data_IF_054997518016
#
_entry.id   IF_054997518016
#
_cell.length_a   1.000
_cell.length_b   1.000
_cell.length_c   1.000
_cell.angle_alpha   90.00
_cell.angle_beta   90.00
_cell.angle_gamma   90.00
#
_symmetry.space_group_name_H-M   'P 1'
#
loop_
_entity.id
_entity.type
_entity.pdbx_description
1 polymer ?
#
# COMPACT_ATOMS: atom_id res chain seq x y z
N UNK A 1 11.31 -10.17 13.13
CA UNK A 1 11.06 -8.77 13.02
C UNK A 1 9.41 -8.71 12.21
N UNK A 2 8.25 -9.08 12.91
CA UNK A 2 7.12 -9.11 11.82
C UNK A 2 7.13 -7.39 11.40
N UNK A 3 6.53 -7.76 9.90
CA UNK A 3 6.60 -6.32 9.14
C UNK A 3 5.12 -6.64 10.36
N UNK A 4 4.78 -4.88 11.11
CA UNK A 4 3.55 -5.05 11.18
C UNK A 4 2.99 -4.03 10.08
N UNK A 5 2.09 -4.50 9.51
CA UNK A 5 1.72 -3.80 8.23
C UNK A 5 1.00 -2.77 8.25
N UNK A 6 0.50 -2.20 9.83
CA UNK A 6 -0.20 -0.64 9.59
C UNK A 6 0.63 -0.12 10.97
N UNK A 7 0.42 1.30 10.80
CA UNK A 7 0.93 2.07 11.60
C UNK A 7 0.12 3.46 12.10
N UNK A 8 -0.30 3.84 13.13
CA UNK A 8 -0.64 5.46 13.98
C UNK A 8 0.40 6.27 13.50
N UNK A 9 0.29 7.26 12.79
CA UNK A 9 1.01 8.48 12.69
C UNK A 9 0.61 9.50 13.14
N UNK A 10 1.30 10.39 13.95
CA UNK A 10 1.11 11.72 14.12
C UNK A 10 2.00 12.99 13.62
N UNK A 11 2.09 13.75 12.86
CA UNK A 11 2.70 14.95 11.96
C UNK A 11 2.03 16.15 12.96
N UNK A 12 2.85 16.91 13.80
CA UNK A 12 2.14 18.00 14.62
C UNK A 12 2.98 19.33 14.06
N UNK A 13 2.31 20.59 13.86
CA UNK A 13 2.63 21.83 13.40
C UNK A 13 3.87 22.20 13.98
N UNK A 14 4.50 22.10 14.91
CA UNK A 14 6.30 22.39 14.78
C UNK A 14 6.98 21.55 14.18
N UNK A 15 6.48 20.70 13.64
CA UNK A 15 7.34 19.44 12.63
C UNK A 15 7.64 18.30 13.64
N UNK A 16 7.54 17.93 14.74
CA UNK A 16 7.60 16.68 15.47
C UNK A 16 6.23 15.68 14.68
N UNK A 17 7.12 14.21 14.47
CA UNK A 17 6.89 13.46 14.13
C UNK A 17 6.77 11.79 14.35
N UNK A 18 5.48 11.11 14.60
CA UNK A 18 5.49 9.80 15.40
C UNK A 18 4.85 8.62 14.76
N UNK A 19 6.10 7.67 14.24
CA UNK A 19 5.07 6.31 13.60
C UNK A 19 4.97 5.08 14.87
N UNK A 20 3.50 4.66 15.42
CA UNK A 20 3.37 3.81 15.98
C UNK A 20 2.99 2.71 15.22
N UNK A 21 3.62 1.57 14.93
CA UNK A 21 3.18 -0.26 14.33
C UNK A 21 1.74 -0.24 15.45
N UNK A 22 1.23 -0.80 14.80
CA UNK A 22 0.13 -1.25 15.69
C UNK A 22 -0.77 -2.82 15.04
N UNK A 23 -1.44 -3.54 15.49
CA UNK A 23 -2.12 -4.65 14.80
C UNK A 23 -3.29 -4.81 15.72
N UNK A 24 -4.44 -3.86 15.58
CA UNK A 24 -5.51 -3.27 15.76
C UNK A 24 -6.61 -4.48 15.72
N UNK A 25 -6.59 -5.02 14.62
CA UNK A 25 -7.09 -6.39 14.30
C UNK A 25 -6.86 -7.47 15.46
N UNK A 26 -5.60 -7.54 16.00
CA UNK A 26 -5.36 -8.95 17.28
C UNK A 26 -6.10 -8.08 18.72
N UNK A 27 -5.34 -6.80 18.81
CA UNK A 27 -5.62 -6.21 19.95
C UNK A 27 -6.56 -4.83 19.78
N UNK A 28 -8.02 -4.82 19.34
CA UNK A 28 -8.77 -3.68 18.92
C UNK A 28 -8.65 -2.35 20.08
N UNK A 29 -8.83 -1.39 19.94
CA UNK A 29 -9.31 -0.26 20.89
C UNK A 29 -10.89 -0.59 21.14
N UNK A 30 -11.28 0.06 22.37
CA UNK A 30 -12.81 0.08 23.10
C UNK A 30 -13.12 1.33 23.36
N UNK A 31 -14.14 1.65 23.40
CA UNK A 31 -14.97 3.07 24.45
C UNK A 31 -14.69 1.65 25.58
N UNK A 32 -13.55 3.24 26.65
CA UNK A 32 -12.72 2.61 28.34
C UNK A 32 -11.59 1.77 27.66
N UNK A 33 -11.05 1.01 27.03
CA UNK A 33 -9.74 0.41 26.84
C UNK A 33 -9.28 1.46 25.67
N UNK A 34 -9.20 2.19 25.29
CA UNK A 34 -8.78 3.17 24.20
C UNK A 34 -6.89 2.85 24.58
N UNK A 35 -6.22 2.61 23.37
CA UNK A 35 -5.05 2.74 23.33
C UNK A 35 -4.49 4.12 23.65
N UNK A 36 -2.82 4.57 23.96
CA UNK A 36 -2.09 5.64 23.87
C UNK A 36 -1.42 5.62 22.97
N UNK A 37 -0.74 6.29 22.84
CA UNK A 37 0.35 6.61 22.05
C UNK A 37 1.00 7.34 22.14
N UNK A 38 2.05 7.92 23.40
CA UNK A 38 2.92 9.02 23.92
C UNK A 38 3.96 9.68 22.47
N UNK A 39 3.54 10.84 21.72
CA UNK A 39 4.78 11.52 21.27
C UNK A 39 6.00 11.48 21.84
N UNK A 40 6.94 11.18 21.59
CA UNK A 40 8.33 11.40 21.86
C UNK A 40 8.60 13.03 22.44
N UNK A 41 9.12 13.92 23.79
CA UNK A 41 9.40 15.00 23.80
C UNK A 41 8.51 16.23 23.34
N UNK A 42 7.18 16.12 23.68
CA UNK A 42 5.87 16.51 23.21
C UNK A 42 4.99 16.81 24.67
N UNK A 43 4.89 16.02 24.88
CA UNK A 43 3.28 15.58 26.09
C UNK A 43 1.86 15.47 25.46
N UNK A 44 2.25 15.14 24.27
CA UNK A 44 1.00 14.93 23.16
C UNK A 44 0.45 13.56 22.81
N UNK A 45 -0.95 12.99 23.40
CA UNK A 45 -0.69 11.29 23.05
C UNK A 45 -1.58 11.29 22.24
N UNK A 46 -1.32 10.79 21.28
CA UNK A 46 -2.32 10.35 20.08
C UNK A 46 -2.75 9.43 20.99
N UNK A 47 -4.43 8.80 20.98
CA UNK A 47 -5.18 8.22 21.56
C UNK A 47 -6.21 7.24 20.29
N UNK A 48 -6.17 6.14 20.42
CA UNK A 48 -7.27 5.33 19.63
C UNK A 48 -8.32 4.89 20.31
N UNK A 49 -9.73 5.12 20.72
CA UNK A 49 -10.86 4.79 21.15
C UNK A 49 -11.27 3.99 21.05
N UNK A 50 -11.46 3.17 19.26
CA UNK A 50 -12.33 2.22 19.00
C UNK A 50 -11.97 1.92 17.69
N UNK A 51 -12.05 1.07 17.08
CA UNK A 51 -11.67 0.28 15.86
C UNK A 51 -12.71 -0.35 15.57
N UNK A 52 -12.62 -0.09 13.97
CA UNK A 52 -13.70 -0.92 13.12
C UNK A 52 -13.31 -1.82 11.92
N UNK A 53 -13.29 -3.30 11.85
CA UNK A 53 -12.82 -3.82 11.09
C UNK A 53 -13.34 -3.50 9.54
N UNK A 54 -14.41 -3.33 9.53
CA UNK A 54 -14.67 -3.11 8.09
C UNK A 54 -16.25 -1.63 8.08
N UNK A 55 -15.86 -0.50 7.15
CA UNK A 55 -16.25 0.14 7.55
C UNK A 55 -16.72 0.45 5.99
N UNK A 56 -18.02 0.91 5.77
CA UNK A 56 -18.76 1.55 4.89
C UNK A 56 -18.36 3.11 4.65
N UNK A 57 -17.45 3.77 4.03
CA UNK A 57 -17.71 5.39 3.88
C UNK A 57 -18.85 5.95 3.11
N UNK A 58 -19.54 7.28 3.58
CA UNK A 58 -20.49 7.63 2.67
C UNK A 58 -20.33 9.34 2.89
N UNK A 59 -20.12 9.80 2.02
CA UNK A 59 -19.57 10.96 2.19
C UNK A 59 -21.41 11.61 1.83
N UNK A 60 -21.66 12.42 3.13
CA UNK A 60 -23.03 13.77 2.87
C UNK A 60 -22.85 15.08 3.07
N UNK A 61 -23.65 15.50 2.76
CA UNK A 61 -23.48 17.47 2.92
C UNK A 61 -24.47 17.74 3.67
N UNK A 62 -24.19 18.70 4.90
CA UNK A 62 -25.03 19.35 5.35
C UNK A 62 -25.36 21.27 5.08
N UNK A 63 -25.47 21.90 5.24
CA UNK A 63 -25.60 23.37 5.32
C UNK A 63 -24.72 23.27 5.90
N UNK A 64 -24.04 24.62 5.50
CA UNK A 64 -23.01 25.89 5.98
C UNK A 64 -22.97 27.22 5.64
N UNK A 65 -21.83 27.90 6.21
CA UNK A 65 -22.53 29.49 5.91
C UNK A 65 -20.72 29.46 4.67
N UNK A 66 -20.24 28.65 4.37
CA UNK A 66 -19.43 28.50 3.23
C UNK A 66 -19.07 27.37 2.58
N UNK A 67 -19.10 27.08 1.22
CA UNK A 67 -18.76 25.98 0.58
C UNK A 67 -19.19 25.80 -0.63
N UNK A 68 -19.01 25.31 -1.18
CA UNK A 68 -20.11 24.58 -2.88
C UNK A 68 -21.37 24.10 -2.75
N UNK A 69 -22.15 24.80 -3.24
CA UNK A 69 -23.31 23.77 -3.22
C UNK A 69 -23.42 22.51 -3.36
N UNK A 70 -24.53 21.61 -2.99
CA UNK A 70 -24.65 20.33 -2.65
C UNK A 70 -26.19 19.69 -2.60
N UNK A 71 -26.34 19.07 -3.47
CA UNK A 71 -27.83 18.60 -3.79
C UNK A 71 -28.25 17.08 -3.41
N UNK A 72 -29.09 16.15 -2.57
CA UNK A 72 -29.36 14.87 -2.66
C UNK A 72 -30.25 14.18 -3.74
N UNK A 73 -29.91 13.39 -4.10
CA UNK A 73 -31.14 12.89 -5.31
C UNK A 73 -31.30 11.46 -4.64
N UNK A 74 -32.53 10.94 -4.84
CA UNK A 74 -32.89 10.12 -5.18
C UNK A 74 -33.85 9.10 -6.43
N UNK A 75 -33.00 8.54 -7.10
CA UNK A 75 -33.72 7.31 -8.09
C UNK A 75 -34.34 6.65 -7.75
N UNK A 76 -35.70 6.97 -8.22
CA UNK A 76 -36.42 5.99 -8.17
C UNK A 76 -36.80 4.64 -9.74
N UNK A 77 -36.65 3.51 -10.05
CA UNK A 77 -36.54 2.80 -10.54
C UNK A 77 -37.33 1.79 -10.53
N UNK A 78 -38.09 0.93 -11.47
CA UNK A 78 -39.02 -0.18 -11.34
C UNK A 78 -38.45 -1.30 -10.28
N UNK A 79 -37.15 -1.52 -10.46
CA UNK A 79 -36.46 -2.55 -9.67
C UNK A 79 -35.60 -2.17 -8.75
N UNK A 80 -35.04 -1.01 -8.66
CA UNK A 80 -34.15 -0.68 -7.75
C UNK A 80 -34.02 1.05 -7.04
N UNK A 81 -34.12 1.43 -5.97
CA UNK A 81 -33.72 2.42 -4.96
C UNK A 81 -32.59 3.02 -5.43
N UNK A 82 -31.83 3.80 -5.63
CA UNK A 82 -30.57 4.27 -5.81
C UNK A 82 -30.53 6.26 -5.28
N UNK A 83 -29.61 6.25 -4.49
CA UNK A 83 -29.51 7.73 -4.53
C UNK A 83 -28.23 8.26 -4.26
N UNK A 84 -27.79 9.48 -4.36
CA UNK A 84 -25.90 9.89 -4.23
C UNK A 84 -26.55 11.34 -4.23
N UNK A 85 -25.09 11.54 -3.39
CA UNK A 85 -25.45 13.12 -3.47
C UNK A 85 -24.49 14.26 -4.61
N UNK A 86 -24.73 14.73 -5.00
CA UNK A 86 -23.72 16.05 -5.67
C UNK A 86 -23.60 17.05 -5.48
N UNK A 87 -22.10 17.90 -5.41
CA UNK A 87 -21.40 18.79 -5.19
C UNK A 87 -20.81 19.96 -6.13
N UNK A 88 -21.39 20.81 -7.14
CA UNK A 88 -20.80 21.98 -7.41
C UNK A 88 -19.34 21.91 -7.26
N UNK A 89 -18.60 21.53 -6.42
CA UNK A 89 -17.16 21.72 -5.59
C UNK A 89 -16.17 21.15 -6.71
N UNK A 90 -15.87 20.12 -7.87
CA UNK A 90 -15.47 19.82 -8.90
C UNK A 90 -15.95 18.86 -9.70
N UNK A 91 -15.56 18.03 -10.55
CA UNK A 91 -15.92 17.35 -11.59
C UNK A 91 -16.23 15.94 -10.89
N UNK A 92 -15.73 15.69 -10.55
CA UNK A 92 -15.59 14.33 -9.33
C UNK A 92 -16.49 13.89 -8.58
N UNK A 93 -16.87 15.08 -7.74
CA UNK A 93 -18.14 14.98 -7.31
C UNK A 93 -19.44 15.73 -7.49
N UNK A 94 -19.18 16.58 -8.94
CA UNK A 94 -20.48 17.27 -9.29
C UNK A 94 -21.26 15.68 -10.66
N UNK A 95 -20.79 14.64 -10.73
CA UNK A 95 -20.54 13.58 -11.55
C UNK A 95 -21.48 12.27 -11.05
N UNK A 96 -22.39 11.51 -11.34
CA UNK A 96 -22.47 10.07 -11.04
C UNK A 96 -22.84 9.53 -12.31
N UNK A 97 -22.51 8.43 -11.98
CA UNK A 97 -22.86 7.73 -13.71
C UNK A 97 -23.36 5.80 -12.57
N UNK A 98 -24.26 5.95 -12.93
CA UNK A 98 -25.12 4.17 -12.83
C UNK A 98 -25.66 3.14 -13.76
N UNK A 99 -24.97 3.35 -14.63
CA UNK A 99 -24.52 2.92 -15.84
C UNK A 99 -25.91 3.31 -17.23
N UNK A 100 -27.38 2.81 -16.78
CA UNK A 100 -27.82 3.46 -18.03
C UNK A 100 -28.48 4.92 -17.96
N UNK A 101 -27.52 5.56 -16.86
CA UNK A 101 -28.33 7.34 -16.93
C UNK A 101 -26.65 8.03 -16.15
N UNK A 102 -26.49 8.79 -16.31
CA UNK A 102 -25.83 9.68 -15.96
C UNK A 102 -26.22 11.22 -15.15
N UNK A 103 -26.02 11.41 -14.28
CA UNK A 103 -26.49 12.65 -13.26
C UNK A 103 -25.22 13.85 -13.12
N UNK A 104 -25.34 15.08 -13.49
CA UNK A 104 -24.53 15.93 -13.04
C UNK A 104 -25.15 17.04 -12.27
N UNK A 105 -23.99 17.88 -11.61
CA UNK A 105 -24.81 19.17 -10.74
C UNK A 105 -23.41 20.10 -11.21
N UNK A 106 -23.93 21.40 -11.69
CA UNK A 106 -23.15 22.22 -12.40
C UNK A 106 -23.90 23.87 -11.66
N UNK A 107 -22.63 24.87 -11.83
CA UNK A 107 -23.26 25.89 -11.07
C UNK A 107 -22.99 27.39 -12.68
N UNK A 108 -23.67 27.42 -13.14
CA UNK A 108 -24.02 28.55 -13.88
C UNK A 108 -23.42 29.82 -13.61
N UNK A 109 -22.70 30.60 -14.66
CA UNK A 109 -22.20 32.17 -14.03
C UNK A 109 -23.18 33.05 -15.05
N UNK A 110 -23.86 32.66 -16.23
CA UNK A 110 -25.74 33.00 -17.05
C UNK A 110 -26.02 32.29 -16.90
N UNK A 111 -27.49 33.16 -17.02
CA UNK A 111 -28.39 32.13 -17.89
C UNK A 111 -28.31 31.48 -19.16
N UNK A 112 -27.63 31.87 -20.12
CA UNK A 112 -26.52 31.48 -21.25
C UNK A 112 -25.73 30.30 -21.23
N UNK A 113 -25.13 30.28 -20.04
CA UNK A 113 -24.93 28.88 -19.47
C UNK A 113 -25.45 28.18 -19.01
N UNK A 114 -26.33 28.23 -18.02
CA UNK A 114 -27.41 27.45 -17.98
C UNK A 114 -28.06 26.38 -18.83
N UNK A 115 -28.81 27.19 -19.90
CA UNK A 115 -28.93 26.44 -21.15
C UNK A 115 -28.30 25.82 -21.60
N UNK A 116 -26.69 26.01 -21.29
CA UNK A 116 -26.01 25.55 -22.22
C UNK A 116 -26.16 24.06 -21.62
N UNK A 117 -25.98 23.96 -20.40
CA UNK A 117 -25.27 22.94 -19.24
C UNK A 117 -26.57 21.90 -19.30
N UNK A 118 -27.92 22.31 -19.11
CA UNK A 118 -28.94 21.58 -19.39
C UNK A 118 -29.04 21.15 -20.52
N UNK A 119 -28.22 21.50 -21.48
CA UNK A 119 -28.64 20.25 -23.17
C UNK A 119 -27.33 19.20 -22.98
N UNK A 120 -26.65 19.56 -21.73
CA UNK A 120 -25.46 18.45 -22.17
C UNK A 120 -25.68 16.91 -22.22
N UNK A 121 -25.08 16.99 -23.80
CA UNK A 121 -25.30 15.41 -24.20
C UNK A 121 -23.65 15.03 -24.10
N UNK A 122 -24.01 13.58 -22.79
CA UNK A 122 -23.08 12.98 -22.69
C UNK A 122 -23.39 11.63 -23.55
N UNK A 123 -23.92 10.99 -24.78
CA UNK A 123 -23.94 10.04 -25.56
C UNK A 123 -24.71 8.84 -24.99
N UNK A 124 -25.16 9.39 -24.03
CA UNK A 124 -26.18 8.18 -22.80
C UNK A 124 -27.10 9.24 -22.43
N UNK A 125 -28.15 8.43 -21.43
CA UNK A 125 -29.37 9.07 -20.70
C UNK A 125 -28.46 9.87 -19.70
N UNK A 126 -28.97 11.39 -19.96
CA UNK A 126 -28.49 12.41 -18.71
C UNK A 126 -29.26 13.35 -17.80
N UNK A 127 -29.02 13.04 -16.66
CA UNK A 127 -29.94 14.30 -15.99
C UNK A 127 -28.86 15.35 -15.47
N UNK A 128 -29.07 16.74 -15.78
CA UNK A 128 -28.24 17.95 -15.40
C UNK A 128 -28.55 18.93 -14.55
N UNK A 129 -28.41 18.62 -13.21
CA UNK A 129 -28.80 19.83 -12.56
C UNK A 129 -28.08 21.26 -12.48
N UNK A 130 -28.61 22.25 -12.99
CA UNK A 130 -27.84 23.49 -12.68
C UNK A 130 -28.36 24.61 -12.10
N UNK A 131 -27.44 24.81 -11.07
CA UNK A 131 -27.83 26.44 -10.11
C UNK A 131 -27.39 27.60 -11.22
N UNK A 132 -28.57 28.03 -11.37
CA UNK A 132 -28.72 29.53 -11.67
C UNK A 132 -27.91 30.48 -10.83
N UNK A 133 -27.66 32.13 -11.53
CA UNK A 133 -27.31 32.72 -10.77
C UNK A 133 -27.86 33.81 -10.29
N UNK A 134 -29.32 33.00 -10.41
CA UNK A 134 -30.98 33.86 -9.64
C UNK A 134 -30.76 33.20 -8.86
N UNK A 135 -29.76 31.63 -7.91
CA UNK A 135 -30.26 31.20 -7.10
C UNK A 135 -31.44 29.91 -7.47
N UNK A 136 -32.37 30.11 -8.49
CA UNK A 136 -32.88 28.88 -8.99
C UNK A 136 -32.31 27.53 -9.51
N UNK A 137 -32.97 26.64 -9.18
CA UNK A 137 -32.46 25.48 -10.12
C UNK A 137 -33.06 24.66 -10.93
N UNK A 138 -32.60 25.00 -12.38
CA UNK A 138 -33.25 23.93 -13.12
C UNK A 138 -32.31 22.96 -13.73
N UNK A 139 -33.49 21.51 -14.16
CA UNK A 139 -32.54 20.66 -14.97
C UNK A 139 -32.84 20.31 -16.88
N UNK A 140 -32.04 19.30 -16.74
CA UNK A 140 -32.17 19.15 -18.14
C UNK A 140 -32.13 17.55 -18.56
N UNK A 141 -33.14 17.03 -19.03
CA UNK A 141 -33.03 15.29 -19.71
C UNK A 141 -33.05 15.59 -21.18
N UNK A 142 -31.34 14.72 -21.12
CA UNK A 142 -30.86 14.32 -22.45
C UNK A 142 -30.77 13.04 -22.50
N UNK A 143 -31.93 12.44 -23.71
CA UNK A 143 -31.72 11.31 -23.67
C UNK A 143 -30.90 10.89 -24.74
N UNK A 144 -30.56 9.16 -25.12
CA UNK A 144 -29.16 9.32 -25.90
C UNK A 144 -29.13 9.91 -27.42
N UNK A 145 -30.37 10.04 -27.60
CA UNK A 145 -30.59 10.39 -29.05
C UNK A 145 -30.78 11.84 -28.99
N UNK A 146 -29.85 12.54 -28.25
CA UNK A 146 -29.79 13.78 -28.15
C UNK A 146 -31.50 14.56 -27.78
N UNK A 147 -32.43 14.09 -27.49
CA UNK A 147 -33.26 15.08 -27.12
C UNK A 147 -33.71 15.27 -25.77
N UNK A 148 -33.45 16.68 -25.59
CA UNK A 148 -33.68 17.32 -24.48
C UNK A 148 -35.38 17.88 -23.98
N UNK A 149 -35.07 17.35 -22.70
CA UNK A 149 -36.14 18.37 -21.97
C UNK A 149 -35.42 18.96 -21.08
N UNK A 150 -36.02 20.32 -21.14
CA UNK A 150 -35.31 21.10 -19.43
C UNK A 150 -37.18 21.74 -18.63
N UNK A 151 -36.65 21.92 -17.56
CA UNK A 151 -37.35 22.19 -16.59
C UNK A 151 -37.21 23.08 -15.04
N UNK A 152 -37.85 23.80 -14.57
CA UNK A 152 -37.16 24.00 -13.42
C UNK A 152 -37.60 23.29 -12.09
N UNK A 153 -36.50 23.01 -11.00
CA UNK A 153 -36.72 21.60 -10.51
C UNK A 153 -37.21 22.63 -8.94
N UNK A 154 -37.79 21.51 -8.58
CA UNK A 154 -38.47 22.01 -7.20
C UNK A 154 -38.13 21.12 -6.17
N UNK A 155 -37.33 21.21 -5.15
CA UNK A 155 -37.07 20.01 -3.86
C UNK A 155 -38.23 19.56 -3.55
N UNK A 156 -38.32 18.28 -3.82
CA UNK A 156 -39.17 17.41 -3.17
C UNK A 156 -40.33 16.73 -4.29
N UNK A 157 -40.08 17.38 -5.11
CA UNK A 157 -41.24 17.13 -6.53
C UNK A 157 -40.50 15.89 -7.12
N UNK A 158 -41.17 14.86 -7.83
CA UNK A 158 -40.77 14.05 -8.93
C UNK A 158 -40.62 14.65 -10.22
N UNK A 159 -39.30 14.17 -10.94
CA UNK A 159 -38.88 14.66 -12.31
C UNK A 159 -39.23 13.45 -13.38
N UNK A 160 -40.22 12.88 -13.95
CA UNK A 160 -40.36 12.04 -14.71
C UNK A 160 -39.46 11.80 -15.58
N UNK A 161 -38.63 11.09 -16.02
CA UNK A 161 -37.35 10.68 -16.75
C UNK A 161 -38.19 10.48 -18.14
N UNK A 162 -38.06 10.86 -19.59
CA UNK A 162 -38.67 10.52 -20.34
C UNK A 162 -38.04 8.87 -20.62
N UNK A 163 -37.18 8.19 -20.49
CA UNK A 163 -36.96 6.67 -20.55
C UNK A 163 -37.08 5.77 -19.52
N UNK A 164 -37.20 4.40 -19.24
CA UNK A 164 -37.15 3.45 -18.22
C UNK A 164 -38.29 3.64 -17.59
N UNK A 165 -38.93 4.61 -17.52
CA UNK A 165 -40.09 4.53 -16.06
C UNK A 165 -39.79 5.10 -15.03
N UNK A 166 -38.65 5.74 -14.90
CA UNK A 166 -38.13 6.05 -13.87
C UNK A 166 -38.44 7.81 -13.07
N UNK A 167 -38.29 7.62 -11.76
CA UNK A 167 -38.46 8.76 -11.54
C UNK A 167 -37.35 9.78 -10.37
N UNK A 168 -37.27 11.07 -10.68
CA UNK A 168 -35.47 11.55 -10.16
C UNK A 168 -36.62 12.35 -8.96
N UNK A 169 -35.90 12.16 -7.87
CA UNK A 169 -36.52 13.24 -6.50
C UNK A 169 -35.36 13.81 -5.83
N UNK A 170 -35.01 15.37 -5.94
CA UNK A 170 -33.90 15.70 -4.98
C UNK A 170 -35.08 16.19 -4.31
N UNK A 171 -34.79 15.66 -3.33
CA UNK A 171 -35.03 15.76 -1.48
C UNK A 171 -34.22 16.71 -0.70
N UNK A 172 -33.20 17.01 -1.07
CA UNK A 172 -32.36 18.04 -0.41
C UNK A 172 -31.67 18.74 -1.26
N UNK A 173 -31.30 20.11 -0.94
CA UNK A 173 -30.41 21.05 -1.36
C UNK A 173 -29.82 21.94 -0.93
N UNK A 174 -28.74 22.26 -0.99
CA UNK A 174 -28.02 23.27 0.56
C UNK A 174 -27.15 24.39 -0.70
N UNK A 175 -27.58 25.64 -1.22
CA UNK A 175 -26.89 26.32 -1.66
C UNK A 175 -25.39 26.39 -1.57
N UNK A 176 -25.37 26.48 -0.12
CA UNK A 176 -23.66 26.35 0.18
C UNK A 176 -23.60 25.30 1.88
N UNK A 177 -22.62 24.17 1.21
CA UNK A 177 -22.70 22.60 1.71
C UNK A 177 -21.34 22.45 2.15
N UNK A 178 -20.88 22.20 3.74
CA UNK A 178 -19.55 21.38 4.58
C UNK A 178 -20.27 19.92 3.91
N UNK A 179 -19.07 19.43 3.38
CA UNK A 179 -18.88 18.13 3.35
C UNK A 179 -19.04 16.98 4.66
N UNK A 180 -19.64 15.86 4.83
CA UNK A 180 -19.72 15.52 6.51
C UNK A 180 -19.70 13.94 5.89
N UNK A 181 -18.39 13.13 6.79
CA UNK A 181 -17.80 12.09 6.31
C UNK A 181 -18.54 10.62 7.26
N UNK A 182 -18.96 10.35 7.32
CA UNK A 182 -19.89 9.05 8.44
C UNK A 182 -19.12 7.98 7.94
N UNK A 183 -18.34 7.14 9.16
CA UNK A 183 -18.14 6.20 9.09
C UNK A 183 -18.67 5.06 10.04
N UNK A 184 -19.35 3.88 9.13
CA UNK A 184 -19.84 3.25 9.44
C UNK A 184 -19.77 1.50 9.66
N UNK A 185 -19.75 0.73 10.64
CA UNK A 185 -19.63 -0.73 10.35
C UNK A 185 -20.37 -1.16 9.19
N UNK A 186 -19.52 -2.09 8.23
CA UNK A 186 -19.90 -2.95 6.82
C UNK A 186 -20.04 -4.64 7.00
N UNK A 187 -20.70 -5.09 6.67
CA UNK A 187 -20.61 -6.55 6.45
C UNK A 187 -19.11 -6.74 6.24
N UNK A 188 -18.60 -8.00 6.18
CA UNK A 188 -17.52 -8.50 5.68
C UNK A 188 -18.07 -8.93 4.37
N UNK A 189 -16.37 -8.29 3.24
CA UNK A 189 -17.17 -7.77 1.75
C UNK A 189 -16.60 -9.12 1.68
N UNK A 190 -17.50 -10.07 0.22
CA UNK A 190 -17.22 -11.55 -0.30
C UNK A 190 -15.77 -11.72 -0.82
N UNK A 191 -14.94 -10.35 -1.36
CA UNK A 191 -13.93 -10.25 -1.53
C UNK A 191 -13.21 -9.32 -0.64
N UNK A 192 -12.12 -9.73 -1.00
CA UNK A 192 -10.76 -9.53 0.37
C UNK A 192 -10.50 -7.95 -0.34
N UNK A 193 -10.78 -8.01 -1.15
CA UNK A 193 -9.98 -6.41 -1.74
C UNK A 193 -10.42 -5.06 -1.52
N UNK A 194 -12.02 -5.37 -0.57
CA UNK A 194 -12.82 -3.84 -0.21
C UNK A 194 -12.56 -4.16 1.45
N UNK A 195 -11.65 -4.86 1.96
CA UNK A 195 -11.87 -4.54 3.65
C UNK A 195 -11.02 -2.94 4.08
N UNK A 196 -11.98 -1.87 3.81
CA UNK A 196 -11.64 -0.97 4.78
C UNK A 196 -12.08 -0.59 5.96
N UNK A 197 -10.54 -0.51 6.82
CA UNK A 197 -11.03 -0.86 8.76
C UNK A 197 -10.28 0.77 8.96
N UNK A 198 -11.01 1.22 9.94
CA UNK A 198 -11.08 2.72 10.29
C UNK A 198 -11.18 2.26 11.53
N UNK A 199 -9.91 3.38 12.29
CA UNK A 199 -9.75 3.46 14.29
C UNK A 199 -10.33 5.30 13.99
N UNK A 200 -10.52 5.18 15.40
CA UNK A 200 -11.70 6.75 15.68
C UNK A 200 -10.16 6.74 17.19
N UNK A 201 -9.51 7.89 16.73
CA UNK A 201 -8.76 8.75 17.06
C UNK A 201 -8.83 9.93 17.64
N UNK A 202 -8.18 10.21 18.21
CA UNK A 202 -8.00 12.58 18.87
C UNK A 202 -6.69 12.47 20.00
N UNK A 203 -6.17 13.58 20.02
CA UNK A 203 -5.08 14.03 20.57
C UNK A 203 -5.30 14.26 21.61
N UNK A 204 -4.71 14.11 22.80
CA UNK A 204 -4.53 14.21 24.14
C UNK A 204 -3.27 15.09 24.43
N UNK A 205 -3.24 16.27 25.27
CA UNK A 205 -2.21 17.09 25.55
C UNK A 205 -2.10 18.69 25.82
N UNK A 206 -1.06 19.09 26.37
CA UNK A 206 -1.14 20.25 27.37
C UNK A 206 -2.06 21.02 27.03
N UNK A 207 -2.44 21.07 25.24
CA UNK A 207 -3.20 22.28 24.71
C UNK A 207 -4.97 21.99 24.68
N UNK A 208 -5.19 20.88 25.19
CA UNK A 208 -6.39 20.34 25.65
C UNK A 208 -6.35 18.88 24.49
N UNK A 209 -7.55 18.86 24.12
CA UNK A 209 -8.02 17.20 24.07
C UNK A 209 -8.72 18.05 22.21
N UNK A 210 -8.71 17.18 21.12
CA UNK A 210 -9.35 17.25 19.76
C UNK A 210 -10.54 16.27 19.76
N UNK A 211 -11.51 16.74 19.17
CA UNK A 211 -12.55 16.19 18.55
C UNK A 211 -12.13 14.68 17.84
N UNK A 212 -12.79 13.89 18.62
CA UNK A 212 -12.97 12.45 18.68
C UNK A 212 -13.14 11.96 16.95
N UNK A 213 -12.47 11.72 16.01
CA UNK A 213 -12.25 11.37 14.23
C UNK A 213 -12.17 9.76 13.94
N UNK A 214 -12.50 9.84 12.97
CA UNK A 214 -12.44 8.19 12.36
C UNK A 214 -11.06 8.47 11.03
N UNK A 215 -10.24 7.99 11.02
CA UNK A 215 -9.31 8.18 10.11
C UNK A 215 -9.18 6.29 9.19
N UNK A 216 -9.49 6.19 8.23
CA UNK A 216 -9.42 5.06 7.53
C UNK A 216 -8.04 4.53 7.27
N UNK A 217 -7.93 3.48 6.62
CA UNK A 217 -6.76 2.69 6.27
C UNK A 217 -6.36 3.43 5.35
N UNK A 218 -5.00 3.43 4.82
CA UNK A 218 -4.07 4.53 4.01
C UNK A 218 -4.52 5.89 4.09
N UNK A 219 -5.64 6.33 4.63
CA UNK A 219 -5.67 7.33 5.06
C UNK A 219 -5.04 8.82 5.91
N UNK A 220 -4.79 10.01 5.64
CA UNK A 220 -4.18 10.77 6.45
C UNK A 220 -5.23 11.60 6.82
N UNK A 221 -5.57 12.58 8.19
CA UNK A 221 -6.73 13.52 8.29
C UNK A 221 -5.49 14.48 9.11
N UNK A 222 -6.29 16.09 8.59
CA UNK A 222 -5.84 16.86 9.30
C UNK A 222 -6.48 17.13 10.49
N UNK A 223 -6.14 18.08 11.37
CA UNK A 223 -7.27 18.06 12.83
C UNK A 223 -6.72 18.90 13.34
N UNK A 224 -7.56 19.81 14.23
CA UNK A 224 -7.74 21.58 14.73
C UNK A 224 -6.05 21.13 16.11
N UNK A 225 -5.32 21.22 16.25
CA UNK A 225 -4.81 21.53 17.04
C UNK A 225 -3.56 22.78 17.84
N UNK A 226 -4.16 22.99 18.93
CA UNK A 226 -3.76 24.85 19.21
C UNK A 226 -3.71 25.87 18.31
N UNK A 227 -4.89 25.62 17.90
CA UNK A 227 -4.96 26.63 17.10
C UNK A 227 -4.14 26.29 15.48
N UNK A 228 -3.51 25.10 15.07
CA UNK A 228 -3.14 25.17 14.07
C UNK A 228 -3.56 23.61 13.67
N UNK A 229 -2.97 23.17 12.60
CA UNK A 229 -3.22 21.58 12.03
C UNK A 229 -2.36 20.97 12.09
N UNK A 230 -2.46 19.49 13.17
CA UNK A 230 -1.81 18.67 13.11
C UNK A 230 -2.26 17.56 12.05
N UNK A 231 -1.37 16.48 11.95
CA UNK A 231 -2.02 15.00 10.91
C UNK A 231 -2.45 13.85 11.72
N UNK A 232 -3.20 13.27 11.65
CA UNK A 232 -3.12 11.74 11.86
C UNK A 232 -3.49 11.18 11.01
N UNK A 233 -2.86 9.74 11.00
CA UNK A 233 -2.54 8.89 9.64
C UNK A 233 -2.75 7.17 10.15
N UNK A 234 -3.79 6.59 9.61
CA UNK A 234 -3.70 5.02 9.79
C UNK A 234 -3.02 4.63 8.61
N UNK A 235 -1.82 3.82 8.43
CA UNK A 235 -1.33 3.40 6.86
C UNK A 235 -0.32 2.68 7.41
N UNK A 236 0.56 2.15 6.33
CA UNK A 236 1.70 1.30 6.35
C UNK A 236 3.11 2.53 7.03
N UNK A 237 3.63 1.73 8.23
CA UNK A 237 4.61 2.40 8.54
C UNK A 237 5.70 2.62 8.18
N UNK A 238 5.93 4.00 8.18
CA UNK A 238 7.35 4.68 7.44
C UNK A 238 8.72 4.75 8.50
N UNK A 239 9.42 4.28 7.52
CA UNK A 239 10.72 4.55 7.78
C UNK A 239 11.71 5.49 7.52
N UNK A 240 12.09 6.66 8.47
CA UNK A 240 12.94 7.72 8.26
C UNK A 240 14.36 6.94 7.27
N UNK A 241 14.66 7.66 6.50
CA UNK A 241 15.71 7.75 5.63
C UNK A 241 16.87 8.26 6.49
N UNK A 242 17.86 7.57 6.64
CA UNK A 242 19.19 9.19 6.89
C UNK A 242 19.43 10.31 6.33
N UNK A 243 19.03 10.14 4.95
CA UNK A 243 19.39 11.25 4.30
C UNK A 243 18.09 11.93 3.11
N UNK A 244 18.17 12.91 2.80
CA UNK A 244 17.14 13.43 2.08
C UNK A 244 17.19 12.63 0.45
N UNK A 245 16.19 12.75 -0.24
CA UNK A 245 16.00 12.45 -1.47
C UNK A 245 15.42 13.26 -2.19
N UNK A 246 15.71 14.16 -3.25
CA UNK A 246 15.15 15.69 -3.99
C UNK A 246 14.97 15.11 -5.19
N UNK A 247 13.90 14.58 -6.19
CA UNK A 247 13.99 14.47 -7.86
C UNK A 247 13.83 16.02 -8.20
N UNK A 248 15.15 16.12 -9.25
CA UNK A 248 15.65 16.91 -9.72
C UNK A 248 15.10 17.07 -11.31
N UNK A 249 14.47 15.66 -12.12
CA UNK A 249 14.69 15.59 -13.52
C UNK A 249 14.04 14.51 -13.67
N UNK A 250 12.90 14.31 -14.03
CA UNK A 250 11.98 13.25 -14.74
C UNK A 250 11.98 12.71 -16.30
N UNK A 251 12.20 12.09 -16.77
CA UNK A 251 12.46 11.75 -18.25
C UNK A 251 11.52 10.51 -18.52
N UNK A 252 10.65 10.62 -19.11
CA UNK A 252 10.09 9.30 -19.82
C UNK A 252 9.41 9.54 -21.39
N UNK A 253 10.24 9.05 -22.14
CA UNK A 253 10.29 8.35 -23.61
C UNK A 253 8.92 7.02 -23.81
N UNK A 254 7.74 7.28 -24.45
CA UNK A 254 6.95 6.96 -25.42
C UNK A 254 7.34 6.19 -26.47
N UNK A 255 6.29 5.16 -26.54
CA UNK A 255 6.38 4.05 -27.67
C UNK A 255 6.14 4.67 -28.96
N UNK A 256 6.81 5.19 -30.42
CA UNK A 256 6.42 5.39 -31.02
C UNK A 256 4.94 5.08 -31.79
N UNK A 257 3.69 5.93 -31.47
CA UNK A 257 2.18 5.79 -31.83
C UNK A 257 1.25 5.20 -30.80
N UNK A 258 2.23 4.98 -29.56
CA UNK A 258 1.66 5.04 -28.29
C UNK A 258 1.45 5.95 -26.99
N UNK A 259 1.14 5.95 -25.93
CA UNK A 259 0.81 6.96 -25.04
C UNK A 259 1.59 6.27 -24.14
N UNK A 260 1.94 4.59 -24.13
CA UNK A 260 2.64 4.05 -23.25
C UNK A 260 4.27 4.37 -23.29
N UNK A 261 4.51 4.85 -21.65
CA UNK A 261 6.19 4.49 -21.70
C UNK A 261 7.16 3.57 -21.88
N UNK A 262 8.06 3.52 -23.09
CA UNK A 262 8.94 2.75 -23.25
C UNK A 262 10.22 2.59 -22.29
N UNK A 263 10.50 4.09 -21.51
CA UNK A 263 11.47 3.94 -20.61
C UNK A 263 11.26 4.89 -19.86
N UNK A 264 11.27 4.84 -18.32
CA UNK A 264 11.21 6.18 -17.80
C UNK A 264 12.68 6.16 -16.78
N UNK A 265 13.18 7.04 -15.95
CA UNK A 265 14.33 7.89 -15.74
C UNK A 265 14.14 8.64 -14.48
N UNK A 266 15.01 9.05 -13.36
CA UNK A 266 15.06 10.13 -12.62
C UNK A 266 16.18 10.19 -12.33
N UNK A 267 16.75 11.55 -12.17
CA UNK A 267 17.44 12.48 -11.94
C UNK A 267 17.43 12.71 -10.13
N UNK A 268 17.94 11.97 -9.00
CA UNK A 268 17.91 12.45 -7.92
C UNK A 268 18.79 13.01 -6.92
N UNK A 269 18.52 14.29 -6.53
CA UNK A 269 20.08 14.51 -5.63
C UNK A 269 19.51 13.89 -4.06
N UNK A 270 20.92 13.58 -3.38
CA UNK A 270 20.75 13.10 -2.38
C UNK A 270 21.70 13.59 -1.57
N UNK A 271 21.25 14.73 -0.63
CA UNK A 271 21.53 15.22 0.59
C UNK A 271 21.34 14.69 2.21
N UNK A 272 23.05 13.86 2.45
CA UNK A 272 23.26 13.20 3.82
C UNK A 272 24.19 13.71 4.33
N UNK A 273 23.64 14.42 5.77
CA UNK A 273 24.55 15.12 6.86
C UNK A 273 25.56 14.64 6.66
N UNK A 274 26.10 13.31 6.50
CA UNK A 274 27.59 12.85 6.68
C UNK A 274 27.93 12.67 5.66
N UNK A 275 27.95 12.79 4.68
CA UNK A 275 28.23 12.43 3.13
C UNK A 275 28.01 13.90 2.24
N UNK A 276 27.58 14.73 2.58
CA UNK A 276 27.55 15.81 1.68
C UNK A 276 26.36 15.72 0.62
N UNK A 277 25.88 16.17 -0.42
CA UNK A 277 24.97 16.44 -1.73
C UNK A 277 25.55 15.52 -2.67
N UNK A 278 25.07 15.39 -3.14
CA UNK A 278 25.41 13.98 -4.41
C UNK A 278 24.16 14.03 -5.49
N UNK A 279 24.36 13.86 -6.61
CA UNK A 279 23.35 13.62 -7.85
C UNK A 279 23.53 11.84 -8.76
N UNK A 280 22.40 11.26 -8.43
CA UNK A 280 22.51 10.01 -9.02
C UNK A 280 21.18 10.24 -10.15
N UNK A 281 21.77 8.82 -11.44
CA UNK A 281 20.57 8.54 -12.16
C UNK A 281 20.15 7.28 -11.64
N UNK A 282 18.53 6.86 -11.95
CA UNK A 282 18.19 5.44 -11.35
C UNK A 282 16.86 5.80 -12.61
N UNK A 283 17.07 4.42 -13.55
CA UNK A 283 16.58 3.97 -14.50
C UNK A 283 16.22 2.39 -13.84
N UNK A 284 14.98 2.36 -14.70
CA UNK A 284 14.39 0.83 -14.50
C UNK A 284 15.54 -0.28 -14.20
N UNK A 285 16.56 -0.55 -15.07
CA UNK A 285 17.66 -1.40 -15.61
C UNK A 285 18.76 -1.17 -14.54
N UNK A 286 18.93 0.46 -13.80
CA UNK A 286 20.17 0.78 -13.20
C UNK A 286 19.47 1.25 -11.75
N UNK A 287 19.48 0.61 -10.87
CA UNK A 287 18.85 1.36 -9.06
C UNK A 287 20.31 1.69 -8.61
N UNK A 288 19.56 2.82 -7.86
CA UNK A 288 20.73 3.54 -6.64
C UNK A 288 20.99 3.06 -5.63
N UNK A 289 22.06 2.27 -5.71
CA UNK A 289 22.60 2.17 -4.09
C UNK A 289 23.55 3.39 -3.24
N UNK A 290 22.60 3.16 -1.83
CA UNK A 290 23.15 4.48 -1.13
C UNK A 290 22.90 4.20 0.43
N UNK A 291 24.44 4.15 1.00
CA UNK A 291 24.11 3.49 2.15
C UNK A 291 22.87 2.49 2.48
N UNK A 292 23.40 0.71 2.03
CA UNK A 292 22.73 -0.16 2.21
C UNK A 292 21.13 -0.13 1.75
N UNK A 293 20.58 0.81 1.40
CA UNK A 293 19.47 1.05 0.41
C UNK A 293 19.63 0.67 -1.00
N UNK A 294 18.87 0.44 -1.55
CA UNK A 294 18.53 0.13 -2.73
C UNK A 294 17.25 1.21 -3.52
N UNK A 295 17.80 1.58 -4.61
CA UNK A 295 15.94 2.29 -5.04
C UNK A 295 16.06 1.90 -6.41
N UNK A 296 15.01 1.04 -6.47
CA UNK A 296 14.21 1.22 -7.65
C UNK A 296 13.52 1.57 -8.54
N UNK A 297 13.42 2.47 -9.35
CA UNK A 297 12.46 2.64 -10.09
C UNK A 297 11.03 2.27 -10.71
N UNK A 298 10.34 2.17 -10.05
CA UNK A 298 9.03 0.87 -9.71
C UNK A 298 7.81 1.73 -10.45
N UNK A 299 7.42 3.37 -10.53
CA UNK A 299 6.42 3.86 -11.39
C UNK A 299 6.84 5.38 -11.47
N UNK A 300 5.64 5.91 -12.10
CA UNK A 300 5.25 7.22 -12.06
C UNK A 300 3.94 8.16 -12.29
N UNK A 301 3.70 9.20 -11.51
CA UNK A 301 2.69 9.54 -11.81
C UNK A 301 2.67 10.79 -12.48
N UNK A 302 1.69 10.50 -14.12
CA UNK A 302 1.67 12.29 -14.67
C UNK A 302 0.99 13.33 -14.54
N UNK A 303 1.27 14.05 -14.43
CA UNK A 303 0.67 15.81 -13.89
C UNK A 303 1.66 16.60 -13.62
N UNK A 304 1.06 17.92 -12.89
CA UNK A 304 2.01 18.91 -12.74
C UNK A 304 1.44 18.45 -11.26
N UNK A 305 2.63 18.47 -10.47
CA UNK A 305 3.94 18.39 -10.57
C UNK A 305 3.87 16.64 -11.39
N UNK A 306 4.95 16.70 -12.31
CA UNK A 306 5.46 14.85 -12.42
C UNK A 306 6.15 14.50 -11.31
N UNK A 307 5.33 13.15 -10.83
CA UNK A 307 6.30 12.48 -10.16
C UNK A 307 6.73 11.06 -10.23
N UNK A 308 7.56 10.33 -9.63
CA UNK A 308 8.50 9.04 -9.48
C UNK A 308 8.50 8.58 -8.13
N UNK A 309 7.90 7.40 -8.33
CA UNK A 309 7.79 6.25 -7.96
C UNK A 309 9.05 5.48 -7.28
N UNK A 310 9.69 5.57 -6.28
CA UNK A 310 10.50 4.68 -6.11
C UNK A 310 10.29 3.12 -5.15
N UNK A 311 10.52 1.81 -5.54
CA UNK A 311 10.88 0.82 -4.43
C UNK A 311 11.95 0.95 -3.72
N UNK A 312 11.87 0.71 -2.02
CA UNK A 312 13.31 1.18 -1.52
C UNK A 312 13.53 -0.48 -0.77
N UNK A 313 14.82 -0.95 -0.76
CA UNK A 313 14.82 -2.27 -0.15
C UNK A 313 16.14 -2.12 0.06
N UNK A 314 15.93 -2.76 1.48
CA UNK A 314 17.22 -2.29 2.37
C UNK A 314 18.22 -4.03 2.41
N UNK A 315 19.49 -3.67 1.58
CA UNK A 315 19.93 -5.19 1.65
C UNK A 315 21.18 -5.02 2.46
N UNK A 316 21.59 -5.69 2.86
CA UNK A 316 23.23 -6.32 3.30
C UNK A 316 24.49 -5.63 2.68
N UNK A 317 23.70 -5.89 1.06
CA UNK A 317 24.83 -5.70 0.20
C UNK A 317 25.52 -7.19 -0.65
N UNK A 318 26.03 -6.90 -1.61
CA UNK A 318 26.71 -7.81 -2.61
C UNK A 318 27.41 -8.94 -1.41
N UNK A 319 28.62 -8.70 -0.73
CA UNK A 319 29.66 -9.50 0.16
C UNK A 319 28.48 -10.72 0.81
N UNK A 320 27.70 -10.37 1.85
CA UNK A 320 27.01 -11.48 2.32
C UNK A 320 26.51 -12.32 1.64
N UNK A 321 25.84 -12.00 0.12
CA UNK A 321 25.22 -12.84 -0.71
C UNK A 321 26.61 -13.69 -1.52
N UNK A 322 27.35 -13.06 -1.39
CA UNK A 322 28.46 -14.00 -2.14
C UNK A 322 29.14 -14.96 -1.29
N UNK A 323 29.28 -14.27 0.30
CA UNK A 323 29.65 -15.57 1.22
C UNK A 323 28.91 -16.50 1.30
N UNK A 324 27.46 -16.87 1.23
CA UNK A 324 26.55 -17.72 1.01
C UNK A 324 27.01 -18.05 0.07
N UNK A 325 26.69 -18.30 -1.46
CA UNK A 325 27.17 -18.64 -2.78
C UNK A 325 28.30 -19.29 -2.57
N UNK A 326 29.35 -18.96 -2.09
CA UNK A 326 30.71 -19.53 -1.89
C UNK A 326 30.77 -20.77 -1.21
N UNK A 327 29.88 -20.46 0.37
CA UNK A 327 29.63 -21.77 1.05
C UNK A 327 28.75 -23.10 0.37
N UNK A 328 27.91 -22.49 -0.39
CA UNK A 328 26.99 -23.04 -0.86
C UNK A 328 28.19 -23.93 -1.81
N UNK A 329 28.78 -23.65 -2.55
CA UNK A 329 29.81 -24.17 -3.73
C UNK A 329 30.73 -24.72 -3.31
N UNK A 330 31.18 -24.15 -1.90
CA UNK A 330 32.38 -25.11 -1.15
C UNK A 330 31.62 -26.43 -0.73
N UNK A 331 30.40 -26.40 -0.22
CA UNK A 331 29.56 -27.82 0.51
C UNK A 331 29.31 -28.42 -0.68
N UNK A 332 29.02 -28.61 -1.98
CA UNK A 332 29.00 -28.66 -2.83
C UNK A 332 30.31 -29.70 -3.91
N UNK A 333 31.00 -28.64 -3.85
CA UNK A 333 32.62 -29.35 -3.88
C UNK A 333 33.03 -30.46 -3.25
N UNK A 334 32.69 -30.23 -1.92
CA UNK A 334 33.04 -31.43 -0.33
C UNK A 334 32.41 -32.52 -0.58
N UNK A 335 31.20 -32.34 -1.08
CA UNK A 335 30.55 -33.31 -0.84
C UNK A 335 30.58 -34.55 -2.38
N UNK A 336 30.96 -34.07 -3.46
CA UNK A 336 31.37 -34.60 -4.35
C UNK A 336 32.71 -34.83 -4.74
N UNK A 337 33.68 -34.24 -4.58
CA UNK A 337 35.24 -34.52 -4.33
C UNK A 337 36.06 -34.71 -3.19
N UNK A 338 35.65 -34.11 -2.21
CA UNK A 338 36.77 -34.68 -0.94
C UNK A 338 35.98 -35.30 -0.27
N UNK A 339 34.66 -35.81 0.43
CA UNK A 339 34.35 -36.69 0.77
C UNK A 339 34.66 -37.95 0.35
N UNK A 340 34.55 -38.20 -1.36
CA UNK A 340 34.80 -39.72 -1.84
C UNK A 340 36.19 -39.57 -1.73
N UNK A 341 36.47 -38.85 -1.67
CA UNK A 341 38.33 -39.28 -1.93
C UNK A 341 38.97 -39.61 -0.86
N UNK A 342 38.24 -38.82 0.32
CA UNK A 342 38.80 -39.33 2.05
C UNK A 342 38.06 -40.51 2.34
N UNK A 343 36.75 -41.23 1.52
CA UNK A 343 36.47 -42.47 1.71
C UNK A 343 37.16 -43.43 0.70
N UNK A 344 37.54 -43.26 0.10
CA UNK A 344 38.63 -44.06 -0.88
C UNK A 344 40.03 -44.33 -0.40
N UNK A 345 40.52 -42.92 0.21
CA UNK A 345 41.84 -43.26 1.03
C UNK A 345 41.85 -43.80 2.55
N UNK A 346 40.62 -43.89 3.15
CA UNK A 346 40.33 -44.80 4.12
C UNK A 346 40.50 -45.98 3.97
N UNK A 347 39.32 -46.84 2.73
CA UNK A 347 39.25 -47.96 2.48
C UNK A 347 40.64 -48.66 2.01
N UNK A 348 41.45 -47.72 1.47
CA UNK A 348 42.92 -48.22 0.79
C UNK A 348 43.97 -48.53 1.73
N UNK A 349 43.38 -47.95 2.86
CA UNK A 349 44.22 -47.84 4.36
C UNK A 349 43.78 -49.35 5.61
N UNK A 350 42.57 -49.23 5.03
CA UNK A 350 42.05 -50.71 5.71
C UNK A 350 42.08 -51.76 4.93
N UNK A 351 42.31 -51.79 3.88
CA UNK A 351 43.10 -52.94 2.70
C UNK A 351 44.52 -53.45 2.85
N UNK A 352 45.28 -52.27 3.31
CA UNK A 352 46.73 -52.49 3.47
C UNK A 352 46.72 -53.10 4.92
N UNK A 353 46.12 -52.17 6.17
CA UNK A 353 45.81 -52.66 7.53
C UNK A 353 45.54 -54.44 7.61
N UNK A 354 44.54 -54.96 6.41
CA UNK A 354 44.50 -56.02 6.42
C UNK A 354 45.61 -57.32 6.08
N UNK A 355 46.13 -56.92 4.49
CA UNK A 355 47.33 -57.81 4.00
C UNK A 355 48.35 -57.94 5.30
N UNK A 356 48.46 -56.18 5.97
CA UNK A 356 49.40 -56.73 6.75
C UNK A 356 49.54 -57.57 7.81
N UNK A 357 48.18 -58.13 8.48
CA UNK A 357 47.58 -58.87 9.44
C UNK A 357 48.09 -60.18 9.08
N UNK A 358 47.54 -60.67 7.52
CA UNK A 358 47.34 -61.62 6.73
C UNK A 358 48.89 -62.04 6.37
N UNK A 359 49.84 -61.49 5.95
CA UNK A 359 50.84 -61.37 6.25
C UNK A 359 51.84 -61.64 7.69
N UNK A 360 51.44 -61.28 8.92
CA UNK A 360 52.35 -61.45 9.79
C UNK A 360 51.40 -62.82 10.25
N UNK A 361 50.62 -63.16 10.29
CA UNK A 361 49.51 -64.33 10.69
C UNK A 361 50.63 -65.86 9.83
N UNK A 362 50.66 -65.50 8.64
CA UNK A 362 51.54 -66.39 7.65
C UNK A 362 52.85 -66.65 8.03
N UNK A 363 53.89 -65.32 8.22
CA UNK A 363 54.78 -65.55 8.95
C UNK A 363 55.03 -65.89 10.30
N UNK A 364 53.66 -65.79 11.21
CA UNK A 364 54.07 -66.88 12.42
C UNK A 364 53.98 -68.07 12.07
N UNK A 365 53.08 -68.33 11.34
CA UNK A 365 52.57 -69.82 11.12
C UNK A 365 53.66 -70.86 10.75
N UNK A 366 54.33 -69.97 9.44
CA UNK A 366 55.73 -70.48 8.97
C UNK A 366 56.84 -70.91 10.05
N UNK A 367 56.99 -69.85 10.71
CA UNK A 367 58.20 -69.86 11.79
C UNK A 367 57.59 -71.03 12.75
N UNK A 368 56.73 -71.42 13.47
CA UNK A 368 56.22 -72.29 14.39
C UNK A 368 56.13 -73.34 13.42
N UNK A 369 55.99 -73.59 12.48
CA UNK A 369 56.42 -74.77 11.64
C UNK A 369 57.96 -74.93 11.74
N UNK A 370 58.74 -74.52 11.32
CA UNK A 370 59.78 -74.60 11.38
C UNK A 370 60.45 -75.12 13.09
N UNK A 371 60.02 -74.43 14.46
CA UNK A 371 60.21 -74.51 15.88
C UNK A 371 59.75 -75.77 16.10
N UNK A 372 59.00 -76.82 15.24
CA UNK A 372 58.36 -78.02 15.86
C UNK A 372 59.31 -79.43 15.42
N UNK A 373 60.52 -78.78 13.87
CA UNK A 373 62.11 -79.78 13.95
C UNK A 373 63.07 -79.74 14.98
N UNK A 374 62.72 -80.20 15.98
CA UNK A 374 63.74 -80.21 16.96
C UNK A 374 64.81 -81.52 17.12
N UNK A 375 65.86 -81.58 17.18
CA UNK A 375 66.89 -82.53 16.52
C UNK A 375 66.37 -84.10 16.77
N UNK A 376 66.60 -84.78 15.72
CA UNK A 376 66.66 -86.36 15.98
C UNK A 376 67.55 -86.85 17.09
N UNK A 377 67.19 -87.76 18.25
CA UNK A 377 67.89 -88.46 19.14
C UNK A 377 68.74 -89.29 18.67
N UNK A 378 70.35 -89.23 18.89
CA UNK A 378 71.10 -90.26 18.30
C UNK A 378 70.63 -91.95 18.66
N UNK A 379 70.24 -92.36 18.15
CA UNK A 379 70.45 -94.04 18.69
C UNK A 379 71.84 -94.40 19.10
N UNK A 380 71.62 -94.76 20.02
CA UNK A 380 72.62 -96.00 20.72
C UNK A 380 72.76 -97.36 20.64
N UNK A 381 74.04 -97.93 20.46
CA UNK A 381 74.49 -99.16 19.85
C UNK A 381 74.32 -100.43 20.32
N UNK A 382 74.18 -101.26 19.94
CA UNK A 382 74.80 -102.81 20.35
C UNK A 382 74.48 -104.47 19.67
N UNK A 383 74.94 -104.72 18.85
CA UNK A 383 75.28 -106.28 18.93
C UNK A 383 76.03 -106.45 17.49
#
# INVERSE_FOLDING_TARGET
>A
MALLDKALQVALPDGKYASFPVALEKDPPRPGRARRFAVPDTGVTLVAEDFLPHVALRESYDAADSGPPALHFVLEAPFAREQSWLSAADSARGHVDFGPAAFGFHVARTAAEAAELTREATGKNNVSFVLEPSGALVYGLTTKEGRTTTGRLEVGRPIETPWMGMKVVVDRFFAKAAPQRTVSPAPPPEKDERRLSAVKVHLEGPDGRTAPDWVVWTEARKVAWAGQTATVAYRAPEVALPFQVQLIKFNSDKYPGSNMAATYESWVRVEDPERGISEHHISMNHPLHYRGYIFFQASFVEGEPMMSIFSVARSPGLPLVYVGVSLISLGVLWMFYVKPMLARRDAARALQAHQERENRNEAASTDAARGRAGPAEPASSGA
#
